data_IF_547346332284
#
_entry.id   IF_547346332284
#
_cell.length_a   1.000
_cell.length_b   1.000
_cell.length_c   1.000
_cell.angle_alpha   90.00
_cell.angle_beta   90.00
_cell.angle_gamma   90.00
#
_symmetry.space_group_name_H-M   'P 1'
#
loop_
_entity.id
_entity.type
_entity.pdbx_description
1 polymer ?
#
# COMPACT_ATOMS: atom_id res chain seq x y z
N UNK A 1 14.64 7.59 -2.00
CA UNK A 1 15.03 6.23 -2.41
C UNK A 1 15.63 5.33 -1.29
N UNK A 2 15.21 4.41 -1.51
CA UNK A 2 16.40 3.37 -0.33
C UNK A 2 16.83 2.38 -1.43
N UNK A 3 18.03 1.18 -1.10
CA UNK A 3 18.67 0.62 -1.76
C UNK A 3 18.92 -0.19 -1.14
N UNK A 4 18.49 -2.10 -1.44
CA UNK A 4 18.17 -2.94 -0.76
C UNK A 4 19.13 -3.89 -1.84
N UNK A 5 20.34 -4.63 -2.08
CA UNK A 5 20.76 -5.88 -2.84
C UNK A 5 20.64 -5.58 -4.19
N UNK A 6 21.00 -4.60 -4.81
CA UNK A 6 21.16 -3.32 -5.82
C UNK A 6 19.84 -2.87 -6.18
N UNK A 7 18.83 -3.28 -5.97
CA UNK A 7 17.59 -2.44 -6.24
C UNK A 7 17.38 -1.35 -5.52
N UNK A 8 16.78 -0.62 -6.40
CA UNK A 8 15.95 0.84 -5.56
C UNK A 8 14.27 0.72 -5.55
N UNK A 9 13.98 1.36 -4.29
CA UNK A 9 12.40 1.70 -4.24
C UNK A 9 12.01 2.64 -3.61
N UNK A 10 11.11 3.26 -4.23
CA UNK A 10 10.69 4.69 -3.94
C UNK A 10 10.33 4.81 -2.30
N UNK A 11 10.38 5.52 -1.88
CA UNK A 11 9.37 6.08 -0.28
C UNK A 11 8.74 7.47 -0.96
N UNK A 12 7.79 7.74 -0.26
CA UNK A 12 7.17 8.99 -0.24
C UNK A 12 8.42 10.45 -0.45
N UNK A 13 8.13 11.34 -1.14
CA UNK A 13 9.03 12.45 -1.52
C UNK A 13 9.16 13.16 0.10
N UNK A 14 8.62 12.84 0.89
CA UNK A 14 8.31 13.82 2.33
C UNK A 14 9.17 12.91 3.10
N UNK A 15 9.89 12.01 3.14
CA UNK A 15 10.76 11.46 3.58
C UNK A 15 11.97 11.32 3.01
N UNK A 16 11.98 12.38 1.83
CA UNK A 16 13.66 12.93 1.61
C UNK A 16 14.48 13.49 2.01
N UNK A 17 15.80 12.83 1.98
CA UNK A 17 17.23 13.02 3.32
C UNK A 17 16.36 12.85 4.67
N UNK A 18 15.28 11.64 5.39
CA UNK A 18 15.33 11.75 6.85
C UNK A 18 15.86 10.28 6.47
N UNK A 19 16.53 9.69 7.84
CA UNK A 19 16.47 8.25 8.62
C UNK A 19 15.10 7.54 8.55
N UNK A 20 15.14 6.40 7.62
CA UNK A 20 14.23 5.37 7.58
C UNK A 20 14.29 4.29 7.61
N UNK A 21 14.04 3.14 8.55
CA UNK A 21 13.92 2.29 9.07
C UNK A 21 13.86 1.13 7.74
N UNK A 22 14.27 -0.33 7.43
CA UNK A 22 13.96 -0.84 6.39
C UNK A 22 13.76 -2.44 7.27
N UNK A 23 12.03 -2.63 7.03
CA UNK A 23 11.91 -3.56 7.62
C UNK A 23 11.90 -4.80 6.24
N UNK A 24 12.74 -6.27 6.52
CA UNK A 24 12.94 -6.82 5.08
C UNK A 24 12.39 -8.29 5.24
N UNK A 25 10.75 -8.58 4.35
CA UNK A 25 10.63 -10.34 5.05
C UNK A 25 10.83 -10.52 3.46
N UNK A 26 10.33 -11.95 3.88
CA UNK A 26 10.53 -13.12 2.52
C UNK A 26 10.05 -12.28 1.19
N UNK A 27 9.04 -11.73 1.29
CA UNK A 27 8.16 -11.42 -0.04
C UNK A 27 7.96 -10.07 -0.27
N UNK A 28 8.21 -9.31 0.71
CA UNK A 28 8.22 -7.45 0.89
C UNK A 28 9.02 -6.98 1.40
N UNK A 29 9.14 -5.61 1.13
CA UNK A 29 10.29 -4.56 2.10
C UNK A 29 8.84 -3.95 2.86
N UNK A 30 9.04 -3.11 4.11
CA UNK A 30 8.61 -1.96 4.36
C UNK A 30 9.70 -0.78 5.06
N UNK A 31 9.30 0.14 4.23
CA UNK A 31 10.25 1.76 4.79
C UNK A 31 9.09 2.15 5.97
N UNK A 32 9.79 2.03 6.96
CA UNK A 32 9.69 2.55 8.56
C UNK A 32 10.08 4.08 8.60
N UNK A 33 9.03 5.50 8.96
CA UNK A 33 9.41 6.55 9.47
C UNK A 33 8.73 6.66 10.68
N UNK A 34 9.57 7.28 11.63
CA UNK A 34 8.88 7.57 13.26
C UNK A 34 7.77 6.17 13.68
N UNK A 35 8.45 5.13 13.60
CA UNK A 35 7.24 3.97 13.91
C UNK A 35 6.43 3.79 13.10
N UNK A 36 5.88 4.55 11.89
CA UNK A 36 4.99 4.39 11.23
C UNK A 36 5.89 3.62 9.38
N UNK A 37 4.37 2.81 9.36
CA UNK A 37 4.98 2.14 7.88
C UNK A 37 4.53 3.49 6.60
N UNK A 38 5.73 4.14 6.28
CA UNK A 38 5.50 5.01 4.95
C UNK A 38 5.53 4.02 3.90
N UNK A 39 6.12 3.33 3.41
CA UNK A 39 6.01 2.61 2.11
C UNK A 39 6.28 1.01 2.38
N UNK A 40 5.21 0.23 1.07
CA UNK A 40 5.31 -1.14 1.07
C UNK A 40 5.90 -1.73 -0.18
N UNK A 41 6.97 -2.61 -0.48
CA UNK A 41 7.22 -3.19 -2.25
C UNK A 41 7.48 -4.45 -1.92
N UNK A 42 6.59 -5.15 -2.82
CA UNK A 42 6.81 -6.73 -3.39
C UNK A 42 8.76 -6.64 -3.52
N UNK A 43 9.06 -7.16 -2.55
CA UNK A 43 10.88 -7.69 -2.97
C UNK A 43 10.59 -8.07 -4.50
N UNK A 44 12.18 -7.67 -5.01
CA UNK A 44 12.70 -8.27 -6.42
C UNK A 44 13.64 -8.55 -5.91
N UNK A 45 13.96 -9.68 -6.71
CA UNK A 45 15.08 -10.71 -6.58
C UNK A 45 16.28 -10.27 -7.85
N UNK A 46 15.43 -9.79 -8.68
CA UNK A 46 16.26 -9.70 -10.24
C UNK A 46 17.26 -8.22 -9.63
N UNK A 47 18.35 -8.31 -10.57
CA UNK A 47 19.53 -6.95 -9.95
C UNK A 47 19.05 -5.84 -10.91
N UNK A 48 19.52 -4.79 -10.53
CA UNK A 48 19.79 -3.53 -10.62
C UNK A 48 18.33 -2.76 -11.42
N UNK A 49 16.97 -3.49 -10.76
CA UNK A 49 15.70 -3.04 -10.86
C UNK A 49 15.76 -1.79 -10.25
N UNK A 50 14.45 -0.80 -10.62
CA UNK A 50 14.20 0.06 -9.55
C UNK A 50 12.31 0.20 -9.89
N UNK A 51 12.07 -0.25 -8.45
CA UNK A 51 10.55 -0.31 -8.25
C UNK A 51 10.18 1.50 -7.63
N UNK A 52 9.01 1.47 -8.73
CA UNK A 52 8.31 2.68 -8.57
C UNK A 52 6.61 2.72 -7.91
N UNK A 53 6.55 3.55 -7.12
CA UNK A 53 5.23 3.65 -6.65
C UNK A 53 4.85 5.24 -7.16
N UNK A 54 3.90 5.50 -7.93
CA UNK A 54 3.25 7.08 -8.68
C UNK A 54 3.23 7.81 -7.05
N UNK A 55 2.39 7.10 -5.87
CA UNK A 55 1.80 8.04 -4.95
C UNK A 55 2.90 8.71 -4.20
N UNK A 56 4.10 7.99 -4.23
CA UNK A 56 5.08 8.50 -3.23
C UNK A 56 5.93 9.70 -3.74
N UNK A 57 5.63 10.35 -5.08
CA UNK A 57 5.74 11.67 -5.73
C UNK A 57 4.64 12.53 -5.96
N UNK A 58 3.45 12.44 -5.23
CA UNK A 58 2.07 13.29 -5.26
C UNK A 58 2.56 14.66 -4.99
N UNK A 59 3.07 14.68 -3.53
CA UNK A 59 3.53 16.13 -3.47
C UNK A 59 4.58 17.08 -3.69
N UNK A 60 5.56 15.61 -4.78
CA UNK A 60 6.35 16.59 -5.48
C UNK A 60 5.61 17.02 -6.88
N UNK A 61 4.78 16.79 -7.24
CA UNK A 61 3.96 17.05 -8.34
C UNK A 61 3.50 18.71 -8.03
N UNK A 62 2.32 18.93 -6.72
CA UNK A 62 1.92 19.97 -6.13
C UNK A 62 3.02 21.14 -6.65
N UNK A 63 4.10 20.91 -6.31
CA UNK A 63 5.25 21.39 -6.72
C UNK A 63 5.82 22.15 -8.16
N UNK A 64 5.94 20.73 -8.93
CA UNK A 64 6.82 20.74 -10.14
C UNK A 64 6.01 19.94 -11.30
N UNK A 65 4.54 20.50 -11.70
CA UNK A 65 3.89 19.66 -12.37
C UNK A 65 4.39 19.07 -13.37
N UNK A 66 5.37 19.80 -14.27
CA UNK A 66 6.28 19.56 -15.63
C UNK A 66 7.03 18.20 -14.71
N UNK A 67 6.66 17.44 -13.97
CA UNK A 67 7.60 16.16 -13.60
C UNK A 67 6.82 14.68 -14.08
N UNK A 68 5.52 15.12 -14.33
CA UNK A 68 4.71 14.04 -15.10
C UNK A 68 4.70 14.04 -16.51
N UNK A 69 5.68 14.73 -16.81
CA UNK A 69 5.82 14.75 -18.87
C UNK A 69 7.39 13.91 -18.73
N UNK A 70 8.08 13.66 -17.70
CA UNK A 70 9.48 12.61 -17.72
C UNK A 70 9.55 11.79 -16.35
N UNK A 71 8.49 11.31 -16.06
CA UNK A 71 9.07 10.57 -14.61
C UNK A 71 8.66 8.73 -14.96
N UNK A 72 9.92 7.97 -15.23
CA UNK A 72 9.80 6.78 -15.24
C UNK A 72 8.66 6.35 -13.83
N UNK A 73 8.35 6.97 -12.82
CA UNK A 73 7.46 6.55 -11.73
C UNK A 73 6.06 6.40 -12.24
N UNK A 74 5.64 7.59 -13.04
CA UNK A 74 3.97 7.25 -13.85
C UNK A 74 3.55 6.28 -14.32
N UNK A 75 4.52 5.24 -15.28
CA UNK A 75 4.56 4.30 -16.05
C UNK A 75 3.58 3.58 -15.29
N UNK A 76 3.74 3.21 -13.57
CA UNK A 76 2.85 2.25 -13.38
C UNK A 76 1.36 2.66 -12.51
N UNK A 77 0.97 4.15 -13.31
CA UNK A 77 -0.55 4.59 -13.11
C UNK A 77 -1.41 3.88 -13.78
N UNK A 78 -2.55 3.64 -13.47
CA UNK A 78 -3.92 2.90 -13.96
C UNK A 78 -3.98 4.37 -15.19
N UNK A 79 -4.80 2.87 -15.61
CA UNK A 79 -4.83 3.23 -16.97
C UNK A 79 -5.86 4.63 -17.28
N UNK A 80 -7.10 4.65 -16.54
CA UNK A 80 -7.34 6.03 -16.36
C UNK A 80 -6.65 7.38 -16.12
N UNK A 81 -6.25 7.50 -15.57
CA UNK A 81 -5.19 8.15 -15.04
C UNK A 81 -4.60 8.82 -16.10
N UNK A 82 -3.96 7.68 -16.94
CA UNK A 82 -2.97 8.15 -18.27
C UNK A 82 -3.76 8.09 -19.33
N UNK A 83 -4.78 7.93 -19.24
CA UNK A 83 -5.58 8.50 -20.40
C UNK A 83 -6.09 9.63 -20.12
N UNK A 84 -6.71 10.41 -18.84
CA UNK A 84 -6.82 11.71 -18.76
C UNK A 84 -5.92 12.47 -18.74
N UNK A 85 -4.31 11.94 -17.95
CA UNK A 85 -3.68 12.72 -18.82
C UNK A 85 -2.99 13.27 -20.44
N UNK A 86 -2.86 11.97 -20.45
CA UNK A 86 -2.76 12.63 -22.47
C UNK A 86 -3.43 13.35 -22.90
N UNK A 87 -4.90 13.59 -22.68
CA UNK A 87 -6.12 14.48 -22.98
C UNK A 87 -5.34 15.92 -22.78
N UNK A 88 -5.43 15.94 -20.72
CA UNK A 88 -5.01 17.19 -20.17
C UNK A 88 -4.03 17.85 -21.07
N UNK A 89 -2.87 16.91 -21.08
CA UNK A 89 -1.13 17.80 -21.38
C UNK A 89 -1.08 18.11 -22.59
N UNK A 90 -2.56 18.28 -23.63
CA UNK A 90 -2.64 18.75 -24.79
C UNK A 90 -3.03 20.04 -24.56
N UNK A 91 -3.21 20.53 -23.19
CA UNK A 91 -3.69 21.85 -23.17
C UNK A 91 -2.96 22.56 -22.53
N UNK A 92 -2.20 23.89 -22.64
CA UNK A 92 -1.43 24.79 -21.89
C UNK A 92 -1.68 24.48 -20.40
N UNK A 93 -0.79 23.97 -19.48
CA UNK A 93 -1.21 24.33 -18.24
C UNK A 93 -1.95 22.92 -17.34
N UNK A 94 -2.09 21.91 -18.66
CA UNK A 94 -2.90 20.30 -18.34
C UNK A 94 -2.19 19.43 -17.22
N UNK A 95 -0.39 19.80 -17.34
CA UNK A 95 0.40 19.03 -16.43
C UNK A 95 -0.58 19.85 -14.62
N UNK A 96 -0.38 21.10 -14.84
CA UNK A 96 -1.01 21.56 -13.40
C UNK A 96 -2.19 20.90 -12.67
N UNK A 97 -3.02 20.86 -13.67
CA UNK A 97 -4.87 20.39 -13.56
C UNK A 97 -4.55 18.66 -13.40
N UNK A 98 -3.54 18.48 -14.08
CA UNK A 98 -3.49 16.78 -13.63
C UNK A 98 -2.60 16.33 -12.27
N UNK A 99 -1.71 17.26 -11.79
CA UNK A 99 -1.05 17.28 -10.50
C UNK A 99 -2.07 17.60 -9.46
N UNK A 100 -3.29 18.61 -9.59
CA UNK A 100 -4.45 18.87 -8.76
C UNK A 100 -5.35 17.39 -8.73
N UNK A 101 -5.56 16.82 -9.59
CA UNK A 101 -6.13 15.75 -9.53
C UNK A 101 -5.70 14.71 -9.04
N UNK A 102 -4.20 14.07 -8.96
CA UNK A 102 -3.83 13.49 -8.71
C UNK A 102 -3.60 14.17 -6.93
N UNK A 103 -3.25 15.12 -6.04
CA UNK A 103 -3.35 15.70 -5.03
C UNK A 103 -4.65 15.15 -4.40
N UNK A 104 -5.68 15.06 -4.87
CA UNK A 104 -6.86 14.73 -4.32
C UNK A 104 -6.77 12.98 -3.82
N UNK A 105 -6.03 12.20 -4.25
CA UNK A 105 -5.68 10.70 -3.76
C UNK A 105 -5.25 10.86 -2.56
N UNK A 106 -4.16 11.32 -2.17
CA UNK A 106 -4.04 11.28 -0.47
C UNK A 106 -5.08 11.21 0.60
N UNK A 107 -6.04 12.64 -0.10
CA UNK A 107 -7.41 13.30 0.44
C UNK A 107 -8.36 12.42 0.77
N UNK A 108 -9.09 11.75 -1.06
CA UNK A 108 -10.35 11.06 -0.65
C UNK A 108 -9.93 9.24 -1.63
N UNK A 109 -8.96 8.99 -1.31
CA UNK A 109 -8.17 7.36 -1.19
C UNK A 109 -8.23 7.14 -3.22
N UNK A 110 -7.54 6.21 -3.52
CA UNK A 110 -7.27 5.90 -4.89
C UNK A 110 -8.39 5.47 -5.48
N UNK A 111 -9.45 4.52 -5.19
CA UNK A 111 -10.82 4.10 -5.69
C UNK A 111 -11.54 5.36 -6.06
N UNK A 112 -11.86 6.15 -5.28
CA UNK A 112 -12.68 7.51 -5.44
C UNK A 112 -12.22 8.22 -6.42
N UNK A 113 -10.97 8.67 -6.39
CA UNK A 113 -10.42 9.30 -7.49
C UNK A 113 -10.65 8.51 -9.20
N UNK A 114 -9.96 7.27 -9.10
CA UNK A 114 -10.03 6.68 -10.31
C UNK A 114 -11.29 6.52 -10.51
N UNK A 115 -12.69 6.06 -9.85
CA UNK A 115 -13.75 5.89 -10.36
C UNK A 115 -14.48 7.40 -11.02
N UNK A 116 -13.89 8.61 -10.32
CA UNK A 116 -14.32 10.04 -10.76
C UNK A 116 -13.40 10.25 -12.80
N UNK A 117 -12.17 9.99 -12.45
CA UNK A 117 -11.94 9.80 -13.59
C UNK A 117 -12.18 9.33 -14.76
N UNK A 118 -12.81 8.12 -14.55
CA UNK A 118 -13.25 6.88 -15.32
C UNK A 118 -14.56 7.60 -15.95
N UNK A 119 -15.22 8.50 -14.63
CA UNK A 119 -17.17 8.96 -15.41
C UNK A 119 -16.49 9.91 -15.67
N UNK A 120 -15.14 11.13 -15.81
CA UNK A 120 -15.31 12.20 -16.62
C UNK A 120 -14.50 12.10 -17.72
N UNK A 121 -14.16 10.89 -17.86
CA UNK A 121 -13.72 10.66 -19.50
C UNK A 121 -14.77 10.07 -20.15
N UNK A 122 -15.99 9.40 -19.49
CA UNK A 122 -17.60 8.81 -20.23
C UNK A 122 -18.24 10.18 -20.69
N UNK A 123 -18.08 10.66 -20.05
CA UNK A 123 -18.90 12.24 -19.93
C UNK A 123 -17.97 12.98 -21.26
N UNK A 124 -17.38 12.81 -22.54
CA UNK A 124 -16.54 12.95 -23.45
C UNK A 124 -16.03 14.52 -23.15
N UNK A 125 -16.11 15.12 -22.15
CA UNK A 125 -15.55 16.23 -21.82
C UNK A 125 -14.58 16.66 -20.89
N UNK A 126 -13.28 15.39 -20.43
CA UNK A 126 -12.69 15.18 -19.39
C UNK A 126 -11.82 16.96 -18.84
N UNK A 127 -11.96 16.89 -17.61
CA UNK A 127 -11.22 18.65 -17.41
C UNK A 127 -10.58 17.94 -15.82
N UNK A 128 -10.00 18.45 -15.26
CA UNK A 128 -9.61 18.01 -14.04
C UNK A 128 -10.97 18.70 -12.79
N UNK A 129 -11.28 20.18 -13.46
CA UNK A 129 -12.63 20.69 -12.54
C UNK A 129 -13.97 19.65 -12.38
N UNK A 130 -14.07 19.02 -13.85
CA UNK A 130 -15.11 17.88 -13.94
C UNK A 130 -14.40 16.52 -12.84
N UNK A 131 -13.49 15.64 -12.73
CA UNK A 131 -13.09 15.15 -11.56
C UNK A 131 -13.17 15.74 -10.31
N UNK A 132 -12.93 16.86 -9.83
CA UNK A 132 -13.02 17.29 -8.97
C UNK A 132 -14.79 17.42 -8.15
N UNK A 133 -15.31 17.92 -9.44
CA UNK A 133 -16.61 18.11 -9.32
C UNK A 133 -17.41 16.70 -9.30
N UNK A 134 -16.98 15.52 -9.83
CA UNK A 134 -17.76 14.18 -9.76
C UNK A 134 -17.59 14.10 -8.38
N UNK A 135 -15.96 13.58 -7.95
CA UNK A 135 -15.47 13.29 -6.71
C UNK A 135 -16.18 14.00 -5.18
N UNK A 136 -16.47 15.60 -5.37
CA UNK A 136 -17.09 16.39 -4.22
C UNK A 136 -18.48 15.47 -4.65
N UNK A 137 -19.11 15.14 -5.34
CA UNK A 137 -20.64 14.71 -5.81
C UNK A 137 -20.83 12.98 -5.04
N UNK A 138 -19.50 12.46 -5.35
CA UNK A 138 -18.78 10.70 -5.00
C UNK A 138 -19.13 11.15 -3.39
N UNK A 139 -18.89 12.19 -2.56
CA UNK A 139 -18.09 11.91 -1.47
C UNK A 139 -19.70 12.48 -0.63
N UNK A 140 -20.63 13.60 -1.05
CA UNK A 140 -21.92 14.19 -0.70
C UNK A 140 -22.75 13.07 -1.00
N UNK A 141 -22.87 12.22 -1.92
CA UNK A 141 -23.92 11.12 -1.88
C UNK A 141 -23.33 9.78 -1.14
N UNK A 142 -22.29 9.48 -0.69
CA UNK A 142 -21.88 8.63 0.40
C UNK A 142 -22.42 9.19 1.69
N UNK A 143 -23.96 7.88 2.37
CA UNK A 143 -24.21 8.14 3.20
C UNK A 143 -23.23 7.92 4.18
N UNK A 144 -22.66 8.55 4.77
CA UNK A 144 -21.46 8.50 5.79
C UNK A 144 -22.46 8.10 7.22
N UNK A 145 -23.53 8.07 7.05
CA UNK A 145 -24.02 7.19 8.46
C UNK A 145 -24.81 6.02 8.68
N UNK A 146 -24.32 5.04 7.53
CA UNK A 146 -25.10 4.07 7.72
C UNK A 146 -24.16 2.65 8.13
N UNK A 147 -23.26 2.77 7.31
CA UNK A 147 -22.21 1.56 7.16
C UNK A 147 -21.44 1.42 8.65
N UNK A 148 -21.27 2.33 9.28
CA UNK A 148 -20.49 1.86 10.85
C UNK A 148 -22.00 1.27 11.46
N UNK A 149 -23.09 1.83 11.50
CA UNK A 149 -24.39 1.34 12.52
C UNK A 149 -24.80 -0.20 12.19
N UNK A 150 -24.41 -0.05 10.63
CA UNK A 150 -25.06 -1.66 10.02
C UNK A 150 -23.70 -2.83 10.18
N UNK A 151 -22.96 -2.22 10.01
CA UNK A 151 -21.98 -3.46 10.39
C UNK A 151 -21.51 -3.37 12.33
N UNK A 152 -21.77 -2.14 13.44
CA UNK A 152 -21.82 -2.38 14.27
C UNK A 152 -23.12 -3.41 15.15
N UNK A 153 -24.41 -3.83 14.36
CA UNK A 153 -25.42 -4.34 14.52
C UNK A 153 -25.34 -5.59 13.79
N UNK A 154 -24.37 -5.77 13.17
CA UNK A 154 -24.16 -6.86 12.56
C UNK A 154 -23.07 -7.99 13.58
N UNK A 155 -22.04 -6.93 14.03
CA UNK A 155 -21.31 -7.87 14.84
C UNK A 155 -21.97 -7.71 16.38
N UNK A 156 -22.98 -7.62 16.55
CA UNK A 156 -23.84 -7.59 17.91
C UNK A 156 -24.50 -8.76 18.20
N UNK A 157 -24.90 -9.50 16.96
CA UNK A 157 -25.76 -10.76 17.14
C UNK A 157 -24.20 -11.87 16.46
N UNK A 158 -23.35 -11.98 16.49
CA UNK A 158 -22.79 -12.68 16.55
C UNK A 158 -22.53 -13.22 18.02
N UNK A 159 -23.04 -14.69 18.01
CA UNK A 159 -23.12 -15.35 19.51
C UNK A 159 -21.26 -15.12 19.94
N UNK A 160 -20.43 -14.81 20.58
CA UNK A 160 -19.58 -15.34 20.76
C UNK A 160 -19.36 -16.15 21.28
N UNK A 161 -18.77 -17.42 20.67
CA UNK A 161 -18.72 -18.57 20.84
C UNK A 161 -17.38 -18.61 21.57
N UNK A 162 -17.74 -18.24 23.25
CA UNK A 162 -16.47 -18.30 24.14
C UNK A 162 -15.17 -19.01 23.35
N UNK A 163 -14.10 -18.30 22.95
CA UNK A 163 -12.50 -18.91 22.32
C UNK A 163 -12.53 -20.30 23.58
N UNK A 164 -12.66 -21.39 23.78
CA UNK A 164 -11.78 -22.34 24.26
C UNK A 164 -10.50 -22.02 24.59
N UNK A 165 -9.94 -21.57 25.46
CA UNK A 165 -8.24 -21.41 25.13
C UNK A 165 -7.63 -22.52 25.23
N UNK A 166 -6.72 -22.70 24.18
CA UNK A 166 -6.34 -24.08 24.09
C UNK A 166 -5.46 -24.17 25.45
N UNK A 167 -5.85 -25.58 26.03
CA UNK A 167 -5.06 -26.20 27.06
C UNK A 167 -4.23 -26.48 26.78
N UNK A 168 -2.54 -26.32 26.99
CA UNK A 168 -1.52 -27.07 26.24
C UNK A 168 -1.68 -28.66 26.87
N UNK A 169 -1.37 -29.37 25.65
CA UNK A 169 -1.68 -30.51 26.06
C UNK A 169 -0.12 -31.04 26.20
N UNK A 170 0.95 -30.26 27.60
CA UNK A 170 2.16 -30.91 27.97
C UNK A 170 2.41 -32.21 28.56
N UNK A 171 1.48 -33.40 28.39
CA UNK A 171 1.48 -34.99 28.60
C UNK A 171 2.38 -35.07 26.70
N UNK A 172 1.86 -34.30 26.02
CA UNK A 172 3.06 -34.86 24.52
C UNK A 172 3.90 -34.98 24.60
N UNK A 173 4.78 -34.41 25.72
CA UNK A 173 6.54 -34.08 25.86
C UNK A 173 7.25 -35.46 26.43
N UNK A 174 5.94 -35.90 27.31
CA UNK A 174 6.59 -36.86 28.26
C UNK A 174 7.00 -38.05 27.34
N UNK A 175 6.54 -38.37 26.64
CA UNK A 175 7.20 -39.28 25.79
C UNK A 175 8.29 -39.36 25.25
N UNK A 176 9.07 -38.24 24.82
CA UNK A 176 10.72 -37.72 24.80
C UNK A 176 11.25 -37.42 26.06
N UNK A 177 11.08 -37.74 27.73
CA UNK A 177 11.96 -37.99 28.37
C UNK A 177 12.09 -39.29 28.97
N UNK A 178 11.37 -40.01 27.99
CA UNK A 178 11.36 -42.15 28.30
C UNK A 178 12.47 -42.78 27.55
N UNK A 179 13.30 -41.39 26.09
CA UNK A 179 13.99 -42.43 25.04
C UNK A 179 15.47 -42.20 25.68
N UNK A 180 15.50 -41.82 26.69
CA UNK A 180 17.39 -41.60 27.35
C UNK A 180 17.19 -42.72 28.52
N UNK A 181 17.11 -43.97 28.64
CA UNK A 181 18.03 -45.08 29.09
C UNK A 181 19.20 -44.94 28.79
N UNK A 182 19.87 -44.59 29.33
CA UNK A 182 22.07 -45.15 29.52
C UNK A 182 22.04 -46.49 28.90
N UNK A 183 22.80 -46.96 28.41
CA UNK A 183 23.06 -48.20 27.71
C UNK A 183 23.95 -48.51 28.86
N UNK A 184 23.62 -49.32 29.93
CA UNK A 184 25.04 -49.92 30.59
C UNK A 184 26.17 -50.45 29.66
N UNK A 185 27.05 -50.06 29.79
CA UNK A 185 28.61 -50.47 29.57
C UNK A 185 29.01 -52.33 30.25
N UNK A 186 28.66 -52.74 29.56
CA UNK A 186 28.99 -53.97 30.38
C UNK A 186 30.85 -54.30 30.22
N UNK A 187 31.21 -53.94 31.48
CA UNK A 187 32.62 -54.57 31.36
C UNK A 187 33.36 -55.46 31.26
N UNK A 188 34.54 -55.75 30.21
CA UNK A 188 35.14 -56.89 30.24
C UNK A 188 36.13 -56.82 31.14
N UNK A 189 36.37 -57.63 31.68
CA UNK A 189 37.81 -58.50 32.64
C UNK A 189 38.28 -58.98 31.72
N UNK A 190 39.61 -59.19 31.94
CA UNK A 190 40.92 -59.07 31.70
C UNK A 190 42.03 -58.79 30.76
#
# INVERSE_FOLDING_TARGET
MIHLRRNRYSVPTEHANSVVSLRIYHDHIAAVADGVRVAAHQRCFDRSQTLYDWQHYISLLERKPGGLRNGAPFETMPAAFKQLQAILMRKSGGDAVMAQVLAAVPVHGLDAVLVAAELALESGKPSGEHVLNVLARLKGNTPAANLGEAMALELVHLPLKLRVEPIANVARYDGLRQSVAPSAVSGVQL
#
